data_IF_826311154574
#
_entry.id   IF_826311154574
#
_cell.length_a   1.000
_cell.length_b   1.000
_cell.length_c   1.000
_cell.angle_alpha   90.00
_cell.angle_beta   90.00
_cell.angle_gamma   90.00
#
_symmetry.space_group_name_H-M   'P 1'
#
loop_
_entity.id
_entity.type
_entity.pdbx_description
1 polymer ?
#
# COMPACT_ATOMS: atom_id res chain seq x y z
N UNK A 1 13.50 4.56 -4.74
CA UNK A 1 12.61 4.61 -3.62
C UNK A 1 12.50 3.36 -2.96
N UNK A 2 12.31 2.89 -1.74
CA UNK A 2 12.50 1.54 -1.18
C UNK A 2 11.07 1.82 -0.70
N UNK A 3 9.74 0.66 -1.08
CA UNK A 3 8.79 0.69 -0.28
C UNK A 3 7.70 -0.98 -0.08
N UNK A 4 8.81 -1.31 0.19
CA UNK A 4 9.18 -2.47 1.14
C UNK A 4 10.16 -3.15 1.38
N UNK A 5 10.29 -3.98 2.59
CA UNK A 5 11.88 -4.64 3.19
C UNK A 5 11.29 -5.55 3.87
N UNK A 6 11.73 -6.31 4.18
CA UNK A 6 11.51 -7.76 4.64
C UNK A 6 13.18 -8.30 5.54
N UNK A 7 13.06 -9.28 6.88
CA UNK A 7 13.81 -9.52 7.26
C UNK A 7 13.85 -11.56 6.60
N UNK A 8 15.21 -11.86 6.57
CA UNK A 8 15.63 -13.16 6.24
C UNK A 8 16.36 -13.42 6.11
N UNK A 9 17.35 -14.92 6.10
CA UNK A 9 18.12 -15.61 6.11
C UNK A 9 18.93 -14.95 5.17
N UNK A 10 20.15 -15.66 4.67
CA UNK A 10 21.05 -15.24 3.49
C UNK A 10 20.61 -17.17 2.49
N UNK A 11 19.95 -17.97 3.48
CA UNK A 11 19.10 -19.20 2.15
C UNK A 11 17.84 -19.04 2.63
N UNK A 12 17.27 -18.29 2.74
CA UNK A 12 15.72 -18.08 3.41
C UNK A 12 14.85 -18.08 2.41
N UNK A 13 13.49 -18.11 1.84
CA UNK A 13 12.67 -17.87 1.09
C UNK A 13 11.86 -16.94 1.92
N UNK A 14 11.44 -15.77 0.53
CA UNK A 14 10.57 -14.98 0.89
C UNK A 14 9.63 -15.33 -0.32
N UNK A 15 8.52 -14.31 0.34
CA UNK A 15 7.04 -13.72 -0.30
C UNK A 15 7.47 -12.96 -1.44
N UNK A 16 6.29 -12.65 -2.38
CA UNK A 16 6.27 -11.40 -2.88
C UNK A 16 4.59 -11.59 -3.61
N UNK A 17 3.58 -10.51 -2.91
CA UNK A 17 2.31 -10.65 -2.92
C UNK A 17 2.54 -9.59 -4.40
N UNK A 18 1.27 -9.72 -4.94
CA UNK A 18 0.92 -9.56 -5.99
C UNK A 18 -0.95 -9.09 -6.14
N UNK A 19 -0.93 -7.99 -7.36
CA UNK A 19 -2.36 -7.62 -7.00
C UNK A 19 -3.36 -8.63 -7.64
N UNK A 20 -2.98 -9.82 -7.98
CA UNK A 20 -3.89 -10.77 -8.63
C UNK A 20 -3.74 -11.98 -7.39
N UNK A 21 -3.50 -11.64 -6.27
CA UNK A 21 -3.95 -12.19 -4.83
C UNK A 21 -3.34 -13.23 -4.80
N UNK A 22 -1.93 -13.23 -5.60
CA UNK A 22 -1.15 -14.31 -4.99
C UNK A 22 0.07 -14.02 -4.45
N UNK A 23 0.80 -15.07 -3.89
CA UNK A 23 2.00 -14.55 -3.34
C UNK A 23 3.40 -15.80 -4.34
N UNK A 24 4.18 -15.02 -4.46
CA UNK A 24 5.04 -16.04 -5.33
C UNK A 24 6.14 -16.19 -4.34
N UNK A 25 6.66 -17.48 -4.40
CA UNK A 25 8.56 -17.75 -3.36
C UNK A 25 9.68 -17.03 -3.94
N UNK A 26 10.00 -16.66 -3.68
CA UNK A 26 11.17 -16.21 -4.00
C UNK A 26 12.85 -17.00 -2.93
N UNK A 27 14.03 -17.11 -2.96
CA UNK A 27 14.98 -17.28 -2.59
C UNK A 27 15.87 -16.25 -2.60
N UNK A 28 16.38 -16.03 -0.92
CA UNK A 28 17.24 -14.85 -1.18
C UNK A 28 18.92 -14.82 -1.48
N UNK A 29 19.01 -15.91 -2.00
CA UNK A 29 20.40 -16.66 -3.03
C UNK A 29 20.49 -16.11 -4.55
N UNK A 30 19.05 -16.20 -4.45
CA UNK A 30 18.50 -16.06 -6.18
C UNK A 30 19.27 -14.07 -6.35
N UNK A 31 18.83 -13.58 -5.67
CA UNK A 31 18.97 -12.03 -5.69
C UNK A 31 20.21 -11.92 -5.87
N UNK A 32 20.50 -10.40 -6.44
CA UNK A 32 21.94 -9.55 -6.43
C UNK A 32 22.37 -9.35 -5.08
N UNK A 33 22.91 -9.01 -4.43
CA UNK A 33 23.43 -8.10 -3.12
C UNK A 33 24.40 -7.16 -3.73
N UNK A 34 23.43 -6.85 -2.73
CA UNK A 34 23.79 -4.98 -3.03
C UNK A 34 25.15 -4.72 -1.70
N UNK A 35 26.22 -4.17 -2.25
CA UNK A 35 26.94 -4.00 -1.18
C UNK A 35 26.42 -2.53 -0.33
N UNK A 36 26.36 -2.83 1.07
CA UNK A 36 25.74 -1.47 1.67
C UNK A 36 26.71 -0.16 1.31
N UNK A 37 25.82 0.92 1.22
CA UNK A 37 26.99 2.06 1.00
C UNK A 37 26.62 2.89 2.14
N UNK A 38 27.55 4.08 2.46
CA UNK A 38 27.71 5.01 3.52
C UNK A 38 26.51 5.90 3.55
N UNK A 39 25.98 6.41 2.52
CA UNK A 39 24.70 6.95 2.26
C UNK A 39 23.38 6.09 2.11
N UNK A 40 23.41 4.84 2.35
CA UNK A 40 22.52 4.13 2.11
C UNK A 40 22.10 3.01 0.94
N UNK A 41 20.86 2.61 0.86
CA UNK A 41 20.81 2.09 0.12
C UNK A 41 20.69 2.44 -1.36
N UNK A 42 21.26 2.42 -2.65
CA UNK A 42 21.34 2.66 -4.03
C UNK A 42 20.65 1.65 -4.40
N UNK A 43 19.71 1.89 -5.51
CA UNK A 43 18.89 0.90 -6.69
C UNK A 43 19.78 0.63 -7.39
N UNK A 44 21.20 1.10 -7.48
CA UNK A 44 22.43 1.12 -8.49
C UNK A 44 23.15 -0.34 -7.89
N UNK A 45 22.86 -0.98 -8.69
CA UNK A 45 23.33 -2.41 -8.42
C UNK A 45 21.95 -3.81 -8.16
N UNK A 46 21.19 -3.06 -7.90
CA UNK A 46 19.68 -4.35 -8.01
C UNK A 46 19.45 -4.53 -9.33
N UNK A 47 18.09 -5.51 -9.98
CA UNK A 47 18.05 -5.94 -10.84
C UNK A 47 16.31 -5.27 -10.93
N UNK A 48 16.01 -5.12 -12.21
CA UNK A 48 14.44 -5.15 -12.49
C UNK A 48 13.67 -6.35 -12.06
N UNK A 49 12.65 -6.22 -11.30
CA UNK A 49 12.05 -7.60 -10.66
C UNK A 49 11.77 -8.41 -11.89
N UNK A 50 11.06 -8.27 -12.88
CA UNK A 50 11.10 -9.03 -14.17
C UNK A 50 12.00 -10.36 -14.79
N UNK A 51 13.18 -9.72 -14.38
CA UNK A 51 14.24 -10.26 -14.51
C UNK A 51 14.48 -11.61 -13.67
N UNK A 52 13.69 -11.33 -12.25
CA UNK A 52 14.29 -12.47 -11.49
C UNK A 52 12.87 -13.22 -11.05
N UNK A 53 11.60 -12.73 -11.60
CA UNK A 53 10.00 -13.13 -11.24
C UNK A 53 9.33 -12.99 -12.49
N UNK A 54 8.96 -14.23 -13.19
CA UNK A 54 8.08 -14.12 -14.29
C UNK A 54 6.76 -13.77 -13.56
N UNK A 55 6.40 -11.85 -14.11
CA UNK A 55 4.53 -11.84 -13.19
C UNK A 55 3.98 -11.84 -14.60
N UNK A 56 2.17 -12.32 -14.34
CA UNK A 56 1.37 -12.17 -15.27
C UNK A 56 1.01 -10.91 -16.35
N UNK A 57 0.86 -10.67 -17.49
CA UNK A 57 0.57 -9.57 -17.85
C UNK A 57 -0.45 -8.44 -16.82
N UNK A 58 -0.09 -7.50 -16.30
CA UNK A 58 -0.63 -6.41 -15.64
C UNK A 58 -0.84 -7.08 -13.92
N UNK A 59 0.17 -8.09 -13.45
CA UNK A 59 0.29 -8.36 -12.42
C UNK A 59 1.12 -7.62 -11.88
N UNK A 60 1.39 -7.22 -10.68
CA UNK A 60 1.77 -6.18 -10.00
C UNK A 60 2.43 -6.76 -8.64
N UNK A 61 3.46 -6.54 -8.32
CA UNK A 61 4.12 -6.98 -6.60
C UNK A 61 4.02 -5.42 -5.94
N UNK A 62 3.31 -5.89 -4.89
CA UNK A 62 2.51 -4.84 -3.42
C UNK A 62 3.90 -4.62 -2.82
N UNK A 63 4.13 -6.34 -2.01
CA UNK A 63 5.11 -6.28 -0.57
C UNK A 63 5.69 -7.39 -0.62
N UNK A 64 6.87 -7.45 -0.16
CA UNK A 64 7.40 -8.55 0.60
C UNK A 64 6.51 -9.04 1.70
N UNK A 65 7.06 -10.77 1.82
CA UNK A 65 6.00 -10.89 3.51
C UNK A 65 7.70 -12.32 3.56
N UNK A 66 7.50 -12.16 4.91
CA UNK A 66 7.70 -12.90 5.98
C UNK A 66 7.09 -14.88 5.29
N UNK A 67 7.82 -15.95 4.66
CA UNK A 67 7.06 -17.40 4.33
C UNK A 67 7.15 -18.52 5.52
N UNK A 68 7.02 -18.12 6.75
CA UNK A 68 6.70 -19.26 7.73
C UNK A 68 5.39 -19.54 8.31
N UNK A 69 5.31 -20.63 9.21
CA UNK A 69 4.00 -21.35 9.52
C UNK A 69 3.86 -20.42 11.03
N UNK A 70 4.57 -19.40 11.40
CA UNK A 70 4.43 -18.68 12.49
C UNK A 70 3.88 -17.12 12.42
N UNK A 71 3.43 -16.77 13.50
CA UNK A 71 3.30 -15.19 13.80
C UNK A 71 2.12 -15.04 12.91
N UNK A 72 1.81 -13.61 12.46
CA UNK A 72 0.42 -12.79 12.81
C UNK A 72 0.10 -13.40 10.88
N UNK A 73 1.07 -12.88 10.28
CA UNK A 73 1.18 -13.42 8.86
C UNK A 73 0.72 -11.52 8.00
N UNK A 74 0.07 -11.94 7.27
CA UNK A 74 -0.25 -10.56 6.35
C UNK A 74 -1.66 -10.15 6.23
N UNK A 75 -1.68 -8.70 5.97
CA UNK A 75 -2.87 -8.10 5.39
C UNK A 75 -2.80 -7.76 4.10
N UNK A 76 -4.44 -7.89 3.40
CA UNK A 76 -3.88 -7.61 1.69
C UNK A 76 -5.79 -7.01 2.03
N UNK A 77 -5.86 -5.50 1.14
CA UNK A 77 -6.96 -5.56 0.72
C UNK A 77 -7.12 -5.32 -0.79
N UNK A 78 -9.08 -5.29 -0.90
CA UNK A 78 -8.80 -5.56 -2.73
C UNK A 78 -9.40 -4.21 -2.78
N UNK A 79 -9.08 -3.64 -4.44
CA UNK A 79 -9.99 -2.54 -4.56
C UNK A 79 -11.23 -1.88 -4.50
N UNK A 80 -12.05 -3.60 -4.36
CA UNK A 80 -13.70 -3.37 -4.08
C UNK A 80 -14.00 -3.37 -2.33
N UNK A 81 -12.96 -2.84 -2.03
CA UNK A 81 -13.21 -2.30 -0.34
C UNK A 81 -13.02 -4.06 0.35
N UNK A 82 -12.53 -4.98 0.45
CA UNK A 82 -12.52 -6.33 0.96
C UNK A 82 -11.09 -6.28 1.69
N UNK A 83 -11.36 -6.68 2.65
CA UNK A 83 -10.07 -6.77 3.68
C UNK A 83 -9.81 -8.30 3.90
N UNK A 84 -8.75 -9.07 4.31
CA UNK A 84 -8.65 -10.14 4.55
C UNK A 84 -7.38 -10.31 5.23
N UNK A 85 -6.99 -10.46 6.76
CA UNK A 85 -6.14 -11.00 7.09
C UNK A 85 -5.33 -12.36 6.80
N UNK A 86 -4.03 -12.94 6.15
CA UNK A 86 -4.33 -14.27 5.43
C UNK A 86 -3.27 -14.87 6.79
N UNK A 87 -3.59 -16.03 7.14
CA UNK A 87 -3.49 -17.16 8.30
C UNK A 87 -1.44 -17.45 7.43
N UNK A 88 -0.34 -17.41 8.58
CA UNK A 88 0.84 -17.93 7.77
C UNK A 88 0.78 -19.55 7.39
N UNK A 89 1.37 -19.60 6.13
CA UNK A 89 1.12 -21.28 5.32
C UNK A 89 2.17 -21.04 4.30
N UNK A 90 2.95 -21.83 4.51
CA UNK A 90 4.23 -22.27 3.55
C UNK A 90 4.19 -23.76 2.75
N UNK A 91 3.63 -23.15 1.37
CA UNK A 91 3.63 -24.66 0.39
C UNK A 91 4.81 -24.98 0.04
N UNK A 92 5.22 -26.22 0.67
CA UNK A 92 6.51 -26.67 0.58
C UNK A 92 6.73 -26.18 -0.94
N UNK A 93 5.81 -27.43 -1.98
CA UNK A 93 6.05 -27.85 -3.30
C UNK A 93 5.62 -26.82 -4.12
N UNK A 94 5.56 -25.41 -4.04
CA UNK A 94 4.84 -24.61 -4.79
C UNK A 94 5.70 -23.43 -4.74
N UNK A 95 5.88 -22.88 -6.12
CA UNK A 95 6.50 -21.66 -6.51
C UNK A 95 5.71 -20.47 -6.27
N UNK A 96 4.16 -20.10 -6.07
CA UNK A 96 3.61 -19.36 -6.38
C UNK A 96 1.96 -20.03 -5.66
N UNK A 97 1.29 -19.29 -5.05
CA UNK A 97 -0.10 -19.90 -4.67
C UNK A 97 -0.94 -18.78 -4.49
N UNK A 98 -2.07 -18.70 -4.64
CA UNK A 98 -3.62 -17.58 -4.17
C UNK A 98 -3.39 -17.29 -2.99
N UNK A 99 -3.59 -16.54 -2.26
CA UNK A 99 -3.70 -16.03 -0.67
C UNK A 99 -5.14 -15.44 -0.52
N UNK A 100 -5.84 -14.65 -1.60
CA UNK A 100 -7.23 -14.48 -1.38
C UNK A 100 -8.43 -14.72 -2.80
N UNK A 101 -9.23 -15.67 -2.26
CA UNK A 101 -10.15 -15.88 -3.42
C UNK A 101 -10.95 -14.28 -3.81
N UNK A 102 -10.28 -13.71 -5.26
CA UNK A 102 -10.85 -12.53 -5.68
C UNK A 102 -12.32 -13.11 -6.38
N UNK A 103 -13.11 -11.90 -6.39
CA UNK A 103 -14.16 -11.35 -7.10
C UNK A 103 -14.05 -11.06 -8.68
N UNK A 104 -14.38 -11.54 -9.52
CA UNK A 104 -14.31 -10.59 -11.37
C UNK A 104 -13.77 -9.23 -10.78
N UNK A 105 -13.21 -8.55 -11.67
CA UNK A 105 -12.46 -7.50 -11.82
C UNK A 105 -12.35 -7.07 -10.70
N UNK A 106 -11.91 -7.75 -9.37
CA UNK A 106 -11.20 -7.12 -8.43
C UNK A 106 -9.95 -6.99 -8.24
N UNK A 107 -8.93 -6.35 -7.87
CA UNK A 107 -7.60 -6.57 -7.21
C UNK A 107 -7.12 -5.91 -6.05
N UNK A 108 -6.01 -6.72 -5.43
CA UNK A 108 -5.66 -6.52 -4.35
C UNK A 108 -4.41 -5.04 -4.68
N UNK A 109 -5.13 -4.65 -3.83
CA UNK A 109 -4.27 -2.58 -3.89
C UNK A 109 -3.17 -2.79 -2.84
N UNK A 110 -3.15 -3.20 -1.54
CA UNK A 110 -2.31 -3.25 -0.62
C UNK A 110 -2.22 -4.32 -0.10
N UNK A 111 -1.19 -4.49 0.49
CA UNK A 111 -0.62 -5.82 1.03
C UNK A 111 0.58 -5.26 2.64
N UNK A 112 0.22 -5.78 3.24
CA UNK A 112 0.98 -5.38 4.84
C UNK A 112 1.19 -6.43 5.56
N UNK A 113 3.09 -7.13 6.17
CA UNK A 113 3.05 -8.04 6.64
C UNK A 113 3.07 -7.28 8.41
N UNK A 114 2.08 -8.03 8.69
CA UNK A 114 1.55 -7.68 10.21
C UNK A 114 2.54 -7.90 11.36
N UNK A 115 3.15 -7.73 12.00
CA UNK A 115 4.11 -7.54 13.53
C UNK A 115 3.06 -8.08 14.99
N UNK A 116 2.28 -7.84 14.96
CA UNK A 116 1.14 -8.04 16.15
C UNK A 116 -0.04 -8.58 16.05
N UNK A 117 -0.57 -8.21 15.13
CA UNK A 117 -1.72 -7.95 14.99
C UNK A 117 -3.06 -7.10 15.35
N UNK A 118 -2.24 -6.15 15.94
CA UNK A 118 -2.98 -5.24 16.83
C UNK A 118 -2.84 -3.78 15.83
N UNK A 119 -2.10 -4.18 14.73
CA UNK A 119 -1.91 -2.94 13.97
C UNK A 119 -3.48 -2.05 13.61
N UNK A 120 -3.52 -0.81 13.02
CA UNK A 120 -4.73 0.09 12.75
C UNK A 120 -4.55 -0.25 11.06
N UNK A 121 -5.20 -0.84 10.45
CA UNK A 121 -5.86 -0.95 9.45
C UNK A 121 -6.09 0.28 8.95
N UNK A 122 -5.89 0.76 7.58
CA UNK A 122 -6.07 2.14 6.91
C UNK A 122 -6.15 1.98 5.22
N UNK A 123 -7.49 2.36 5.12
CA UNK A 123 -8.18 2.74 3.62
C UNK A 123 -8.20 3.76 3.43
N UNK A 124 -7.97 4.02 1.63
CA UNK A 124 -8.14 5.12 1.21
C UNK A 124 -8.55 5.02 -0.26
N UNK A 125 -9.98 5.90 -0.29
CA UNK A 125 -10.44 5.85 -1.93
C UNK A 125 -10.32 6.68 -2.87
N UNK A 126 -10.38 6.49 -3.82
CA UNK A 126 -10.63 7.48 -5.05
C UNK A 126 -11.38 8.82 -4.76
N UNK A 127 -12.61 8.67 -4.15
CA UNK A 127 -13.47 9.32 -3.71
C UNK A 127 -13.25 10.31 -2.31
N UNK A 128 -12.26 10.29 -1.99
CA UNK A 128 -11.24 10.82 -1.15
C UNK A 128 -12.29 10.60 0.15
N UNK A 129 -12.49 9.37 0.74
CA UNK A 129 -12.69 8.85 1.65
C UNK A 129 -11.11 7.93 2.55
N UNK A 130 -11.30 8.27 3.82
CA UNK A 130 -10.26 7.39 4.42
C UNK A 130 -10.79 6.63 5.87
N UNK A 131 -10.87 5.75 5.89
CA UNK A 131 -11.39 4.37 6.76
C UNK A 131 -10.26 3.93 7.67
N UNK A 132 -9.93 3.91 8.95
CA UNK A 132 -9.41 3.47 9.92
C UNK A 132 -9.74 2.70 10.73
N UNK A 133 -9.38 1.36 11.20
CA UNK A 133 -9.60 0.33 12.58
C UNK A 133 -9.07 -0.74 12.32
N UNK A 134 -8.90 -1.07 13.75
CA UNK A 134 -7.85 -1.83 14.50
C UNK A 134 -8.31 -3.37 13.79
N UNK A 135 -7.03 -3.78 13.71
CA UNK A 135 -7.07 -4.96 12.56
C UNK A 135 -7.74 -6.41 13.44
N UNK A 136 -7.66 -6.23 14.90
CA UNK A 136 -8.69 -7.19 15.83
C UNK A 136 -10.18 -7.43 15.22
N UNK A 137 -11.09 -6.66 14.39
CA UNK A 137 -12.11 -6.22 14.05
C UNK A 137 -11.80 -7.90 12.90
N UNK A 138 -10.84 -7.82 12.36
CA UNK A 138 -10.73 -9.36 11.45
C UNK A 138 -10.27 -10.44 12.29
N UNK A 139 -10.65 -11.56 11.36
CA UNK A 139 -9.89 -12.55 11.87
C UNK A 139 -9.47 -12.89 10.98
N UNK A 140 -7.85 -13.64 11.27
CA UNK A 140 -6.81 -14.36 10.27
C UNK A 140 -8.22 -15.48 9.57
N UNK A 141 -7.96 -15.66 8.30
CA UNK A 141 -8.32 -16.45 7.58
C UNK A 141 -7.41 -17.26 6.46
N UNK A 142 -7.93 -18.80 6.29
CA UNK A 142 -6.61 -19.97 5.40
C UNK A 142 -6.96 -19.06 3.89
N UNK A 143 -6.18 -19.90 3.22
CA UNK A 143 -5.78 -19.54 1.81
C UNK A 143 -7.25 -19.12 0.78
N UNK A 144 -8.72 -20.44 0.96
CA UNK A 144 -9.23 -19.98 -0.26
C UNK A 144 -10.41 -18.89 0.67
N UNK A 145 -10.98 -18.27 1.56
CA UNK A 145 -11.31 -17.38 1.76
C UNK A 145 -11.35 -15.75 0.66
N UNK A 146 -12.22 -15.46 0.34
CA UNK A 146 -12.39 -14.57 -0.01
C UNK A 146 -12.02 -13.05 0.51
N UNK A 147 -11.59 -13.06 1.95
CA UNK A 147 -11.73 -12.01 2.94
C UNK A 147 -13.42 -11.55 3.35
N UNK A 148 -12.98 -10.34 4.24
CA UNK A 148 -14.90 -9.67 4.58
C UNK A 148 -14.48 -7.90 4.04
N UNK A 149 -16.08 -7.47 4.18
CA UNK A 149 -16.00 -6.39 4.46
C UNK A 149 -14.62 -5.02 4.77
N UNK A 150 -14.33 -4.82 4.71
CA UNK A 150 -13.02 -3.74 5.08
C UNK A 150 -13.70 -1.92 4.90
N UNK A 151 -14.04 -1.36 4.01
CA UNK A 151 -14.60 -0.21 3.83
C UNK A 151 -15.81 -0.32 2.86
N UNK A 152 -17.01 0.52 3.45
CA UNK A 152 -18.25 1.16 2.57
C UNK A 152 -17.91 1.53 1.23
N UNK A 153 -17.76 1.48 0.23
CA UNK A 153 -17.28 1.77 -0.74
C UNK A 153 -18.98 2.74 -1.42
N UNK A 154 -18.79 3.84 -1.79
CA UNK A 154 -19.55 4.96 -3.00
C UNK A 154 -19.53 4.25 -4.12
N UNK A 155 -21.26 4.35 -4.75
CA UNK A 155 -21.44 3.79 -6.20
C UNK A 155 -20.22 4.56 -7.24
N UNK A 156 -19.38 3.57 -7.44
CA UNK A 156 -18.72 3.63 -8.34
C UNK A 156 -16.58 3.55 -8.17
N UNK A 157 -16.84 4.23 -6.55
CA UNK A 157 -15.24 4.36 -5.80
C UNK A 157 -15.23 3.19 -5.65
N UNK A 158 -13.90 2.98 -5.55
CA UNK A 158 -12.87 1.90 -5.58
C UNK A 158 -11.44 2.84 -3.96
N UNK A 159 -11.07 1.73 -3.46
CA UNK A 159 -9.75 1.75 -2.19
C UNK A 159 -8.35 2.20 -3.47
N UNK A 160 -7.98 3.10 -3.68
CA UNK A 160 -6.55 3.60 -3.86
C UNK A 160 -5.59 2.94 -2.96
N UNK A 161 -5.71 2.74 -1.88
CA UNK A 161 -4.32 2.74 -0.88
C UNK A 161 -4.73 2.00 -0.04
N UNK A 162 -4.08 1.15 0.26
CA UNK A 162 -4.14 0.77 2.07
C UNK A 162 -2.47 0.36 2.71
N UNK A 163 -2.64 0.40 4.22
CA UNK A 163 -1.68 0.26 4.93
C UNK A 163 -2.22 -0.26 6.36
N UNK A 164 -1.42 -1.35 6.94
CA UNK A 164 -1.47 -1.17 8.29
C UNK A 164 -0.06 -1.08 8.86
N UNK A 165 -0.10 -0.24 10.19
CA UNK A 165 0.58 0.32 11.13
C UNK A 165 0.46 0.41 12.54
N UNK A 166 1.15 0.79 13.51
CA UNK A 166 1.15 0.87 15.13
C UNK A 166 0.76 2.89 14.60
N UNK A 167 -0.13 3.48 15.06
CA UNK A 167 -0.43 4.76 14.78
C UNK A 167 0.48 5.52 16.30
N UNK A 168 1.23 6.82 15.50
CA UNK A 168 2.14 7.39 16.25
C UNK A 168 1.44 8.98 16.50
N UNK A 169 2.04 10.00 17.07
CA UNK A 169 1.97 11.02 17.21
C UNK A 169 2.44 12.34 15.99
N UNK A 170 3.21 11.29 14.73
CA UNK A 170 3.87 11.85 14.03
C UNK A 170 3.44 12.05 12.62
N UNK A 171 2.29 10.74 12.83
CA UNK A 171 2.25 9.99 11.49
C UNK A 171 0.89 10.97 10.78
N UNK A 172 0.96 11.06 9.07
CA UNK A 172 0.61 11.79 8.84
C UNK A 172 -0.11 11.19 6.85
N UNK A 173 -1.04 11.78 6.88
CA UNK A 173 -2.08 11.40 5.51
C UNK A 173 -1.72 12.20 4.60
N UNK A 174 -1.00 11.89 3.38
CA UNK A 174 -1.03 12.25 2.17
C UNK A 174 -2.19 12.39 0.77
N UNK A 175 -2.51 12.62 0.29
CA UNK A 175 -3.35 12.70 -0.95
C UNK A 175 -3.24 13.57 -2.06
N UNK A 176 -3.08 12.46 -3.04
CA UNK A 176 -3.16 13.44 -4.53
C UNK A 176 -3.96 13.68 -5.44
N UNK A 177 -4.73 14.37 -5.42
CA UNK A 177 -6.05 14.48 -6.20
C UNK A 177 -5.27 14.83 -8.33
N UNK A 178 -6.46 14.62 -9.07
CA UNK A 178 -6.21 14.97 -10.33
C UNK A 178 -7.79 15.02 -10.79
N UNK A 179 -8.17 15.30 -12.27
CA UNK A 179 -9.35 14.97 -12.96
C UNK A 179 -9.32 13.13 -13.50
N UNK A 180 -10.15 12.86 -13.51
CA UNK A 180 -10.32 11.55 -14.09
C UNK A 180 -9.77 11.48 -15.57
N UNK A 181 -10.39 12.91 -16.13
CA UNK A 181 -9.78 12.81 -17.86
C UNK A 181 -8.36 13.54 -18.07
N UNK A 182 -8.07 13.61 -16.94
CA UNK A 182 -6.29 14.72 -17.37
C UNK A 182 -5.81 13.21 -18.21
N UNK A 183 -4.78 14.42 -18.93
CA UNK A 183 -3.74 13.32 -19.69
C UNK A 183 -2.67 13.21 -18.80
N UNK A 184 -1.84 11.90 -19.60
CA UNK A 184 -0.64 11.35 -18.58
C UNK A 184 -0.30 12.55 -18.75
N UNK A 185 0.10 12.55 -17.30
CA UNK A 185 1.61 13.59 -16.84
C UNK A 185 1.06 14.95 -16.03
N UNK A 186 -0.36 14.89 -16.64
CA UNK A 186 -0.82 16.00 -15.37
C UNK A 186 -0.73 16.21 -14.37
N UNK A 187 0.10 17.33 -13.50
CA UNK A 187 0.10 17.47 -12.10
C UNK A 187 -1.13 17.65 -11.44
N UNK A 188 -1.43 17.30 -10.59
CA UNK A 188 -2.29 17.23 -9.37
C UNK A 188 -1.96 18.24 -8.14
N UNK A 189 -3.39 17.97 -7.38
CA UNK A 189 -2.90 19.10 -6.13
C UNK A 189 -2.69 17.61 -4.85
N UNK A 190 -1.67 17.99 -3.82
CA UNK A 190 -1.07 16.76 -3.15
C UNK A 190 -1.42 17.80 -1.67
N UNK A 191 -2.22 17.55 -0.80
CA UNK A 191 -2.00 17.90 0.63
C UNK A 191 -2.01 17.03 1.72
N UNK A 192 -1.35 17.46 2.68
CA UNK A 192 -0.34 16.85 4.07
C UNK A 192 -1.62 16.77 5.15
N UNK A 193 -2.29 16.07 5.72
CA UNK A 193 -3.10 16.30 7.00
C UNK A 193 -2.71 15.12 8.20
N UNK A 194 -2.69 15.88 9.39
CA UNK A 194 -1.79 15.26 10.57
C UNK A 194 -3.16 13.93 10.61
N UNK A 195 -2.65 12.78 10.67
CA UNK A 195 -3.32 11.49 11.30
C UNK A 195 -4.23 11.79 12.16
N UNK A 196 -4.06 11.91 13.27
CA UNK A 196 -4.87 12.44 14.34
C UNK A 196 -6.13 13.23 14.08
N UNK A 197 -6.54 14.09 12.77
CA UNK A 197 -7.43 14.32 12.12
C UNK A 197 -8.58 13.62 11.78
N UNK A 198 -8.20 12.42 11.28
CA UNK A 198 -9.12 11.46 11.11
C UNK A 198 -9.64 10.55 12.33
N UNK A 199 -10.96 10.72 12.80
CA UNK A 199 -11.16 9.81 13.86
C UNK A 199 -11.65 8.29 13.46
N UNK A 200 -11.21 7.36 14.13
CA UNK A 200 -11.23 5.99 13.99
C UNK A 200 -13.16 5.97 13.80
N UNK A 201 -13.67 4.46 13.12
CA UNK A 201 -14.81 4.25 12.75
C UNK A 201 -14.95 2.58 12.74
N UNK A 202 -15.84 2.40 12.57
CA UNK A 202 -16.05 0.72 12.78
C UNK A 202 -15.68 -0.01 11.41
N UNK A 203 -15.55 -0.84 11.43
CA UNK A 203 -15.37 -1.90 10.10
C UNK A 203 -16.68 -1.96 9.02
N UNK A 204 -16.33 -1.56 7.84
CA UNK A 204 -17.41 -1.92 6.55
C UNK A 204 -18.08 -0.32 6.77
N UNK A 205 -17.94 0.78 7.13
CA UNK A 205 -18.40 2.42 7.49
C UNK A 205 -17.69 2.91 5.94
N UNK A 206 -18.43 4.18 5.90
CA UNK A 206 -17.37 4.85 4.57
C UNK A 206 -16.18 5.76 4.98
N UNK A 207 -16.08 5.79 5.90
CA UNK A 207 -14.85 6.78 6.82
C UNK A 207 -15.02 7.90 6.66
N UNK A 208 -14.65 8.97 6.51
CA UNK A 208 -14.63 10.40 6.58
C UNK A 208 -13.76 11.05 5.40
N UNK A 209 -14.60 12.26 4.88
CA UNK A 209 -13.58 12.78 3.82
C UNK A 209 -12.12 12.83 4.31
N UNK A 210 -11.03 13.17 3.68
CA UNK A 210 -10.04 13.30 3.55
C UNK A 210 -9.39 13.96 2.41
N UNK A 211 -10.12 14.86 1.52
CA UNK A 211 -9.63 15.46 0.82
C UNK A 211 -11.05 16.48 0.11
N UNK A 212 -10.58 17.28 -0.24
CA UNK A 212 -11.45 18.74 -1.00
C UNK A 212 -11.64 18.67 -2.12
N UNK A 213 -11.94 18.16 -3.42
CA UNK A 213 -11.00 18.46 -4.69
C UNK A 213 -11.55 20.12 -5.24
N UNK A 214 -10.41 20.90 -5.65
CA UNK A 214 -10.69 21.94 -6.42
C UNK A 214 -11.51 21.76 -7.66
N UNK A 215 -11.38 22.80 -7.97
CA UNK A 215 -11.97 23.14 -9.65
C UNK A 215 -11.64 22.51 -10.75
N UNK A 216 -11.87 21.07 -11.29
CA UNK A 216 -11.55 20.88 -12.05
C UNK A 216 -10.77 19.25 -11.82
N UNK A 217 -11.28 18.59 -10.47
CA UNK A 217 -10.73 17.75 -9.75
C UNK A 217 -11.66 16.75 -9.13
N UNK A 218 -11.66 15.19 -9.51
CA UNK A 218 -12.90 14.55 -8.95
C UNK A 218 -12.37 13.38 -8.63
N UNK A 219 -11.11 12.98 -8.59
CA UNK A 219 -10.27 11.88 -7.80
C UNK A 219 -9.13 12.22 -6.99
N UNK A 220 -8.52 11.26 -6.40
CA UNK A 220 -7.50 10.80 -5.80
C UNK A 220 -6.62 9.72 -6.52
N UNK A 221 -5.79 10.00 -7.08
CA UNK A 221 -4.59 9.33 -7.87
C UNK A 221 -3.31 8.80 -6.85
N UNK A 222 -3.35 8.93 -6.24
CA UNK A 222 -2.36 8.54 -5.14
C UNK A 222 -2.34 8.98 -3.12
N UNK A 223 -2.00 8.27 -3.00
CA UNK A 223 -2.10 8.18 -0.84
C UNK A 223 -1.18 7.53 -0.34
N UNK A 224 -0.65 8.00 0.87
CA UNK A 224 0.21 7.56 1.91
C UNK A 224 -0.43 7.87 2.97
N UNK A 225 -0.65 6.91 4.21
CA UNK A 225 -0.63 6.96 5.49
C UNK A 225 0.54 6.32 6.39
N UNK A 226 1.06 7.33 7.11
CA UNK A 226 2.22 6.22 8.45
C UNK A 226 3.60 8.01 8.36
N UNK A 227 4.62 7.32 8.88
CA UNK A 227 5.30 8.24 9.55
C UNK A 227 6.41 8.87 8.43
N UNK A 228 7.00 9.83 9.21
CA UNK A 228 7.77 10.90 8.32
C UNK A 228 9.17 10.66 8.52
N UNK A 229 10.01 10.82 7.80
CA UNK A 229 9.53 11.80 6.23
C UNK A 229 9.27 11.32 5.12
N UNK A 230 8.16 12.16 4.63
CA UNK A 230 7.91 11.12 3.18
C UNK A 230 8.38 11.71 2.05
N UNK A 231 8.98 10.61 1.26
CA UNK A 231 9.64 11.07 0.04
C UNK A 231 8.80 11.07 -1.84
N UNK A 232 8.33 11.75 -2.41
CA UNK A 232 7.92 11.42 -3.45
C UNK A 232 8.64 11.23 -5.08
N UNK A 233 8.51 10.32 -5.89
CA UNK A 233 9.23 10.59 -7.10
C UNK A 233 7.99 10.50 -8.02
N UNK A 234 8.56 10.94 -9.13
CA UNK A 234 7.33 10.81 -10.95
C UNK A 234 8.21 9.18 -11.16
N UNK A 235 7.67 8.85 -12.35
CA UNK A 235 7.31 7.81 -13.19
C UNK A 235 8.78 7.35 -13.30
N UNK A 236 9.89 8.24 -13.86
CA UNK A 236 10.99 8.02 -13.96
C UNK A 236 11.86 7.99 -13.03
N UNK A 237 11.14 7.81 -12.12
CA UNK A 237 12.24 7.86 -10.76
C UNK A 237 12.75 9.15 -10.06
N UNK A 238 12.62 10.41 -10.90
CA UNK A 238 13.40 11.67 -10.77
C UNK A 238 12.39 12.19 -8.65
N UNK A 239 13.35 12.62 -8.10
CA UNK A 239 12.42 12.96 -6.94
C UNK A 239 11.90 14.04 -6.89
N UNK A 240 10.80 14.44 -6.12
CA UNK A 240 9.61 15.42 -6.14
C UNK A 240 9.65 15.79 -4.91
N UNK A 241 9.91 17.57 -4.77
CA UNK A 241 9.91 18.00 -3.47
C UNK A 241 8.89 18.29 -3.03
N UNK A 242 8.46 17.80 -1.82
CA UNK A 242 7.21 18.05 -1.05
C UNK A 242 6.63 18.70 0.08
N UNK A 243 5.95 20.21 0.07
CA UNK A 243 5.51 21.05 0.71
C UNK A 243 5.22 20.47 2.39
N UNK A 244 5.79 20.13 3.20
CA UNK A 244 4.99 19.44 4.15
C UNK A 244 4.04 20.01 5.19
N UNK A 245 3.02 21.48 4.66
CA UNK A 245 2.67 21.67 5.16
C UNK A 245 1.30 21.21 5.50
N UNK A 246 0.80 21.19 6.90
CA UNK A 246 -0.35 20.27 7.38
C UNK A 246 -1.26 21.07 7.01
N UNK A 247 -2.46 20.38 6.64
CA UNK A 247 -3.97 21.44 6.66
C UNK A 247 -4.81 20.43 6.97
N UNK A 248 -6.48 20.78 7.09
CA UNK A 248 -7.68 19.91 7.85
C UNK A 248 -7.57 18.72 6.63
N UNK A 249 -7.99 18.02 7.47
CA UNK A 249 -8.78 16.40 6.62
C UNK A 249 -9.49 17.17 5.53
N UNK A 250 -10.45 18.13 5.54
CA UNK A 250 -11.26 18.57 4.57
C UNK A 250 -10.85 19.48 3.84
N UNK A 251 -9.42 20.04 4.42
CA UNK A 251 -9.25 21.02 3.07
C UNK A 251 -8.67 20.08 1.77
N UNK A 252 -9.04 21.58 1.06
CA UNK A 252 -8.05 20.80 -0.61
C UNK A 252 -6.91 21.11 -0.73
N UNK A 253 -5.75 20.13 -1.60
CA UNK A 253 -4.15 20.32 -1.98
C UNK A 253 -4.15 21.98 -2.37
N UNK A 254 -2.38 21.61 -2.39
CA UNK A 254 -1.80 22.67 -3.16
C UNK A 254 -1.08 22.01 -4.26
N UNK A 255 -1.13 22.77 -5.51
CA UNK A 255 -0.87 22.34 -6.84
C UNK A 255 0.93 21.81 -7.10
N UNK A 256 0.65 20.40 -7.36
CA UNK A 256 2.61 20.06 -7.77
C UNK A 256 3.09 20.89 -8.71
N UNK A 257 4.30 20.92 -8.20
CA UNK A 257 5.51 21.08 -9.69
C UNK A 257 5.70 19.77 -10.57
N UNK A 258 4.84 18.60 -10.74
CA UNK A 258 4.74 17.52 -11.60
C UNK A 258 3.88 16.55 -10.83
N UNK A 259 3.51 15.16 -11.63
CA UNK A 259 3.06 14.11 -11.36
C UNK A 259 3.88 13.47 -10.80
N UNK A 260 3.14 12.96 -9.22
CA UNK A 260 3.34 12.09 -8.54
C UNK A 260 3.37 10.50 -8.76
N UNK A 261 4.06 9.69 -9.11
CA UNK A 261 4.15 8.17 -9.03
C UNK A 261 3.82 7.60 -8.28
N UNK A 262 4.70 7.72 -7.10
CA UNK A 262 4.84 7.05 -5.71
C UNK A 262 5.22 8.06 -4.59
N UNK A 263 4.04 7.96 -3.58
CA UNK A 263 4.56 8.53 -1.94
C UNK A 263 5.14 7.11 -1.21
N UNK A 264 6.46 7.40 -0.34
CA UNK A 264 6.31 6.29 0.60
C UNK A 264 6.81 7.57 1.56
N UNK A 265 6.95 6.67 3.01
CA UNK A 265 7.93 7.25 3.99
C UNK A 265 8.91 6.21 4.34
N UNK A 266 8.96 6.50 5.69
CA UNK A 266 10.33 5.50 5.85
C UNK A 266 9.32 3.97 6.39
N UNK A 267 10.22 2.94 6.26
CA UNK A 267 10.10 1.55 6.08
C UNK A 267 10.62 1.25 7.57
N UNK A 268 9.50 0.47 8.59
CA UNK A 268 10.19 0.45 9.83
C UNK A 268 10.65 -1.53 9.79
#
# INVERSE_FOLDING_TARGET
MIVSSIVTTARGDLGIITSTGKIHRLRAIDLPVIPPLVSGTSLAGGAPLNEILHLDKGERALALATLTEEGEGFAVATAQGVIKRVQPEVLVNKDAWEIIALKPKDEVVGAVQLNTGREEFVFVTDDAQLLHFSAESVRPQGRAAGGVAGIALSAGAKVIYFTAFTPSSQDVVVTVSSASDALPGTAGSLKVSDYAEFPGKGRATGGVRAHRFLKGEDQLVNAYVGPTPIRATSANGTAIDIEMTKGKRDASGSPLPGPISVVAGPIA
#
